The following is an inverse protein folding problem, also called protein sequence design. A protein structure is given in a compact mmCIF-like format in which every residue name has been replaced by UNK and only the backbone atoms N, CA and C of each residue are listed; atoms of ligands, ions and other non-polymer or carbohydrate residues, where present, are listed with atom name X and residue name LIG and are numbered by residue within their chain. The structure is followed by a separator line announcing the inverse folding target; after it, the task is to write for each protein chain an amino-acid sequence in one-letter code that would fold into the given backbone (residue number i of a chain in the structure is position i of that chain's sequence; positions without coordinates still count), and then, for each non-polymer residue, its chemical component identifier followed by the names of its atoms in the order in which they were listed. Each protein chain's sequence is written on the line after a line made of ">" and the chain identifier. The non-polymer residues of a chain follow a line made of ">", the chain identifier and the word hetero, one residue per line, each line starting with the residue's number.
data_IF_197798694773
#
_entry.id   IF_197798694773
#
_cell.length_a   1.000
_cell.length_b   1.000
_cell.length_c   1.000
_cell.angle_alpha   90.00
_cell.angle_beta   90.00
_cell.angle_gamma   90.00
#
_symmetry.space_group_name_H-M   'P 1'
#
loop_
_entity.id
_entity.type
_entity.pdbx_description
1 polymer ?
#
# COMPACT_ATOMS: atom_id res chain seq x y z
N UNK A 1 -7.14 -6.95 0.30
CA UNK A 1 -7.41 -5.98 1.49
C UNK A 1 -8.49 -5.80 2.49
N UNK A 2 -8.00 -6.30 3.70
CA UNK A 2 -9.27 -6.02 4.84
C UNK A 2 -9.53 -5.10 5.58
N UNK A 3 -10.34 -4.58 6.33
CA UNK A 3 -10.53 -2.98 7.32
C UNK A 3 -11.57 -2.98 7.47
N UNK A 4 -12.26 -2.33 8.67
CA UNK A 4 -13.09 -1.69 8.84
C UNK A 4 -13.96 -0.75 8.42
N UNK A 5 -14.78 -0.92 7.79
CA UNK A 5 -15.17 0.00 6.25
C UNK A 5 -15.80 1.25 6.90
N UNK A 6 -15.23 2.15 6.52
CA UNK A 6 -16.19 4.04 6.85
C UNK A 6 -17.68 3.79 6.05
N UNK A 7 -17.94 3.57 5.31
CA UNK A 7 -19.11 3.63 4.85
C UNK A 7 -20.19 2.81 5.55
N UNK A 8 -19.84 1.27 6.05
CA UNK A 8 -20.61 0.23 6.57
C UNK A 8 -20.74 0.63 7.88
N UNK A 9 -19.64 0.47 8.51
CA UNK A 9 -19.51 0.65 10.11
C UNK A 9 -18.55 -0.84 10.48
N UNK A 10 -19.27 -1.65 9.08
CA UNK A 10 -18.70 -3.71 9.79
C UNK A 10 -17.28 -4.08 9.12
N UNK A 11 -16.98 -5.11 8.73
CA UNK A 11 -15.77 -5.42 8.33
C UNK A 11 -16.12 -5.73 6.53
N UNK A 12 -15.18 -5.03 5.90
CA UNK A 12 -14.65 -5.76 4.29
C UNK A 12 -13.71 -6.00 4.04
N UNK A 13 -13.92 -6.79 3.37
CA UNK A 13 -12.59 -7.31 2.06
C UNK A 13 -12.34 -7.17 0.76
N UNK A 14 -11.90 -6.89 0.36
CA UNK A 14 -11.29 -6.63 -1.27
C UNK A 14 -10.29 -7.27 -2.31
N UNK A 15 -10.41 -7.20 -3.25
CA UNK A 15 -9.60 -8.35 -4.09
C UNK A 15 -8.96 -7.27 -5.17
N UNK A 16 -7.76 -7.35 -5.16
CA UNK A 16 -7.29 -7.34 -6.38
C UNK A 16 -6.01 -8.00 -7.35
N UNK A 17 -6.19 -8.47 -8.54
CA UNK A 17 -5.44 -9.11 -8.86
C UNK A 17 -3.74 -8.71 -9.92
N UNK A 18 -3.64 -8.84 -10.32
CA UNK A 18 -1.92 -8.29 -10.72
C UNK A 18 -1.10 -9.05 -10.44
N UNK A 19 0.28 -8.38 -10.46
CA UNK A 19 1.66 -8.47 -9.77
C UNK A 19 1.56 -8.58 -8.32
N UNK A 20 0.96 -7.29 -7.34
CA UNK A 20 1.26 -7.06 -6.00
C UNK A 20 1.45 -8.18 -5.31
N UNK A 21 0.75 -8.93 -5.29
CA UNK A 21 0.46 -10.51 -4.24
C UNK A 21 1.57 -11.01 -4.54
N UNK A 22 1.58 -11.40 -5.51
CA UNK A 22 2.92 -12.29 -6.05
C UNK A 22 4.06 -11.56 -5.69
N UNK A 23 4.41 -10.38 -6.02
CA UNK A 23 5.99 -9.23 -5.49
C UNK A 23 6.30 -9.59 -3.77
N UNK A 24 4.86 -9.62 -3.02
CA UNK A 24 5.11 -9.54 -1.68
C UNK A 24 5.38 -10.64 -1.61
N UNK A 25 4.92 -11.94 -2.19
CA UNK A 25 5.33 -13.08 -1.92
C UNK A 25 6.94 -13.49 -1.76
N UNK A 26 7.47 -12.93 -3.46
CA UNK A 26 8.60 -13.04 -3.95
C UNK A 26 9.83 -12.29 -2.64
N UNK A 27 8.89 -11.18 -2.35
CA UNK A 27 10.05 -10.20 -1.49
C UNK A 27 9.80 -11.07 -0.02
N UNK A 28 9.32 -12.25 0.03
CA UNK A 28 9.58 -12.98 1.19
C UNK A 28 8.38 -12.50 3.10
N UNK A 29 6.93 -11.86 2.08
CA UNK A 29 5.85 -11.81 2.76
C UNK A 29 4.98 -11.98 2.16
N UNK A 30 4.12 -12.53 3.43
CA UNK A 30 2.49 -12.87 3.25
C UNK A 30 1.59 -12.28 3.61
N UNK A 31 1.59 -10.78 4.11
CA UNK A 31 1.14 -9.76 4.34
C UNK A 31 1.55 -8.71 5.24
N UNK A 32 0.89 -7.50 5.13
CA UNK A 32 1.11 -6.24 5.62
C UNK A 32 0.36 -5.67 6.42
N UNK A 33 0.43 -5.13 7.67
CA UNK A 33 -0.55 -4.52 8.40
C UNK A 33 -0.55 -3.67 8.66
N UNK A 34 -0.98 -2.42 8.55
CA UNK A 34 -1.15 -0.94 8.72
C UNK A 34 -2.04 -0.61 10.10
N UNK A 35 -1.11 0.04 10.88
CA UNK A 35 -2.02 0.61 11.61
C UNK A 35 -1.50 2.20 12.07
N UNK A 36 -2.25 2.72 13.23
CA UNK A 36 -1.60 4.14 13.08
C UNK A 36 -2.23 5.18 11.74
N UNK A 37 -1.40 6.22 12.15
CA UNK A 37 -1.02 7.54 10.97
C UNK A 37 0.15 8.38 10.62
N UNK A 38 0.08 8.04 9.67
CA UNK A 38 1.41 9.11 9.38
C UNK A 38 1.11 10.24 9.87
N UNK A 39 2.04 11.16 9.87
CA UNK A 39 1.91 12.74 10.00
C UNK A 39 2.00 13.61 8.77
N UNK A 40 2.73 12.66 7.67
CA UNK A 40 3.17 12.84 6.70
C UNK A 40 2.49 12.46 5.54
N UNK A 41 2.53 12.72 3.85
CA UNK A 41 2.01 11.68 2.98
C UNK A 41 2.80 11.00 2.71
N UNK A 42 3.15 9.64 2.88
CA UNK A 42 3.96 8.24 2.94
C UNK A 42 4.01 6.92 1.93
N UNK A 43 4.55 6.35 1.27
CA UNK A 43 4.36 5.11 0.60
C UNK A 43 5.57 4.04 1.69
N UNK A 44 4.49 2.81 1.37
CA UNK A 44 5.93 1.78 1.67
C UNK A 44 6.88 0.91 0.66
N UNK A 45 7.77 1.08 0.70
CA UNK A 45 8.57 0.30 0.07
C UNK A 45 9.18 -1.10 0.39
N UNK A 46 8.85 -1.56 -0.29
CA UNK A 46 9.57 -3.19 -0.08
C UNK A 46 10.29 -3.92 -0.56
N UNK A 47 11.43 -4.11 -0.20
CA UNK A 47 12.56 -4.77 -1.26
C UNK A 47 13.42 -6.08 -0.30
N UNK A 48 13.10 -7.49 -0.84
CA UNK A 48 13.88 -8.06 0.09
C UNK A 48 13.78 -8.93 1.47
N UNK A 49 12.36 -8.37 1.40
CA UNK A 49 12.10 -8.93 2.86
C UNK A 49 12.09 -7.79 4.30
N UNK A 50 12.50 -6.61 3.20
CA UNK A 50 12.60 -5.15 4.19
C UNK A 50 11.52 -4.10 3.86
N UNK A 51 10.70 -3.57 4.90
CA UNK A 51 9.60 -2.45 4.68
C UNK A 51 9.99 -1.19 5.15
N UNK A 52 9.98 -0.22 4.54
CA UNK A 52 10.57 1.45 4.54
C UNK A 52 9.31 2.27 4.10
N UNK A 53 9.34 3.33 4.70
CA UNK A 53 8.30 4.36 4.42
C UNK A 53 8.85 5.75 4.00
N UNK A 54 8.54 5.72 2.70
CA UNK A 54 9.07 6.77 2.31
C UNK A 54 8.04 7.96 1.87
N UNK A 55 9.04 9.28 1.92
CA UNK A 55 8.17 10.47 1.68
C UNK A 55 7.35 10.30 -0.16
N UNK A 56 6.16 10.64 0.35
CA UNK A 56 5.10 10.98 -0.90
C UNK A 56 4.57 11.84 -1.26
N UNK A 57 5.42 13.06 -0.66
CA UNK A 57 4.40 14.31 -0.52
C UNK A 57 4.35 14.79 -2.31
N UNK A 58 5.57 14.40 -2.78
CA UNK A 58 5.11 15.22 -3.94
C UNK A 58 4.49 13.92 -5.13
N UNK A 59 4.23 12.94 -4.74
CA UNK A 59 2.72 12.15 -5.19
C UNK A 59 1.67 12.49 -4.38
N UNK A 60 1.67 13.25 -3.26
CA UNK A 60 0.00 13.57 -3.11
C UNK A 60 -0.64 14.12 -3.85
N UNK A 61 -1.71 14.21 -3.85
CA UNK A 61 -2.56 14.95 -5.04
C UNK A 61 -2.92 14.01 -6.57
N UNK A 62 -1.87 13.22 -7.08
CA UNK A 62 -1.65 12.50 -7.83
C UNK A 62 -2.78 11.59 -8.18
N UNK A 63 -3.14 10.97 -9.34
CA UNK A 63 -4.16 9.51 -9.46
C UNK A 63 -3.26 8.33 -9.63
N UNK A 64 -3.48 7.26 -9.18
CA UNK A 64 -3.09 5.93 -9.31
C UNK A 64 -2.07 5.72 -10.42
N UNK A 65 -3.07 5.85 -11.82
CA UNK A 65 -1.86 5.59 -12.99
C UNK A 65 -0.69 6.78 -13.05
N UNK A 66 -0.91 7.70 -12.75
CA UNK A 66 0.50 9.00 -12.91
C UNK A 66 1.02 8.56 -11.79
N UNK A 67 0.92 8.14 -10.56
CA UNK A 67 1.51 7.67 -9.52
C UNK A 67 2.68 6.46 -9.50
N UNK A 68 1.72 5.59 -10.11
CA UNK A 68 2.63 4.50 -11.11
C UNK A 68 3.54 4.36 -11.59
N UNK A 69 3.40 5.91 -13.24
CA UNK A 69 4.66 6.05 -13.82
C UNK A 69 5.70 6.93 -13.33
N UNK A 70 5.17 7.52 -12.09
CA UNK A 70 6.81 8.16 -11.55
C UNK A 70 7.30 7.67 -10.51
N UNK A 71 6.88 6.07 -9.95
CA UNK A 71 7.72 5.52 -9.54
C UNK A 71 8.26 4.20 -10.11
N UNK A 72 8.12 3.99 -11.20
CA UNK A 72 8.54 3.20 -12.15
C UNK A 72 9.33 3.38 -13.19
#
# INVERSE_FOLDING_TARGET
>A
VVTKSPLTGTVTDSHQGGWSGARLKWAGLDGLIFRGKAEKPVYAYIEAGKVELKDASDLWGKGAHETIKILQ
#
